data_IF_286729596002
#
_entry.id   IF_286729596002
#
_cell.length_a   1.000
_cell.length_b   1.000
_cell.length_c   1.000
_cell.angle_alpha   90.00
_cell.angle_beta   90.00
_cell.angle_gamma   90.00
#
_symmetry.space_group_name_H-M   'P 1'
#
loop_
_entity.id
_entity.type
_entity.pdbx_description
1 polymer ?
#
# COMPACT_ATOMS: atom_id res chain seq x y z
N UNK A 1 29.42 -14.05 -82.17
CA UNK A 1 28.74 -15.46 -81.67
C UNK A 1 28.64 -15.72 -80.17
N UNK A 2 27.26 -15.23 -79.50
CA UNK A 2 27.58 -14.69 -78.11
C UNK A 2 27.02 -15.66 -77.20
N UNK A 3 28.14 -16.33 -76.27
CA UNK A 3 27.67 -17.27 -75.01
C UNK A 3 26.82 -16.74 -74.21
N UNK A 4 26.20 -17.47 -73.87
CA UNK A 4 25.16 -16.68 -72.46
C UNK A 4 24.96 -18.23 -71.32
N UNK A 5 26.42 -17.45 -70.15
CA UNK A 5 26.30 -18.14 -69.33
C UNK A 5 25.41 -18.01 -67.94
N UNK A 6 24.51 -19.20 -67.97
CA UNK A 6 23.32 -18.87 -67.61
C UNK A 6 24.29 -19.19 -65.76
N UNK A 7 23.65 -17.73 -65.02
CA UNK A 7 23.99 -18.05 -63.71
C UNK A 7 22.93 -18.62 -62.22
N UNK A 8 23.69 -19.93 -62.44
CA UNK A 8 22.37 -20.67 -61.12
C UNK A 8 22.83 -20.11 -60.02
N UNK A 9 21.68 -19.12 -59.16
CA UNK A 9 21.71 -18.38 -57.89
C UNK A 9 21.04 -19.37 -57.33
N UNK A 10 22.51 -20.06 -56.64
CA UNK A 10 21.72 -21.08 -55.35
C UNK A 10 21.18 -19.78 -54.25
N UNK A 11 19.54 -20.76 -53.88
CA UNK A 11 19.14 -19.43 -52.45
C UNK A 11 19.32 -20.68 -51.46
N UNK A 12 20.24 -20.44 -50.28
CA UNK A 12 20.29 -21.09 -49.17
C UNK A 12 19.30 -20.61 -48.38
N UNK A 13 18.55 -21.68 -47.88
CA UNK A 13 17.19 -21.77 -47.14
C UNK A 13 17.54 -21.89 -45.61
N UNK A 14 18.01 -20.95 -44.93
CA UNK A 14 18.23 -21.24 -43.55
C UNK A 14 17.43 -21.03 -42.55
N UNK A 15 16.72 -22.68 -42.19
CA UNK A 15 16.13 -22.00 -41.26
C UNK A 15 16.08 -22.00 -39.94
N UNK A 16 16.14 -21.14 -39.60
CA UNK A 16 15.84 -20.34 -38.10
C UNK A 16 15.15 -20.96 -36.86
N UNK A 17 15.46 -22.16 -36.63
CA UNK A 17 14.93 -23.14 -35.78
C UNK A 17 14.87 -21.68 -34.26
N UNK A 18 13.75 -21.46 -34.02
CA UNK A 18 13.87 -20.18 -32.79
C UNK A 18 13.17 -21.62 -31.67
N UNK A 19 13.78 -21.97 -30.66
CA UNK A 19 13.56 -22.16 -29.62
C UNK A 19 13.28 -21.94 -28.76
N UNK A 20 11.67 -21.79 -28.88
CA UNK A 20 10.58 -20.71 -27.47
C UNK A 20 11.79 -21.20 -26.10
N UNK A 21 12.57 -20.69 -25.85
CA UNK A 21 12.83 -20.92 -24.34
C UNK A 21 11.84 -20.27 -23.62
N UNK A 22 10.95 -20.83 -22.78
CA UNK A 22 9.96 -20.44 -21.95
C UNK A 22 10.52 -19.24 -21.22
N UNK A 23 10.54 -18.04 -21.26
CA UNK A 23 10.14 -17.28 -20.46
C UNK A 23 9.47 -17.39 -19.41
N UNK A 24 9.61 -17.29 -18.24
CA UNK A 24 9.21 -17.27 -16.77
C UNK A 24 8.16 -16.10 -17.39
N UNK A 25 6.95 -16.26 -16.80
CA UNK A 25 6.21 -14.88 -16.61
C UNK A 25 6.74 -14.78 -15.90
N UNK A 26 7.09 -13.32 -15.97
CA UNK A 26 7.72 -12.24 -15.03
C UNK A 26 6.56 -11.67 -14.57
N UNK A 27 5.91 -11.64 -13.64
CA UNK A 27 4.21 -11.59 -12.71
C UNK A 27 4.75 -9.87 -13.25
N UNK A 28 3.84 -9.41 -14.37
CA UNK A 28 3.47 -8.12 -14.78
C UNK A 28 3.58 -7.15 -13.34
N UNK A 29 4.23 -6.66 -12.68
CA UNK A 29 4.02 -5.89 -11.90
C UNK A 29 3.67 -4.17 -12.73
N UNK A 30 2.13 -4.75 -12.96
CA UNK A 30 1.49 -3.40 -13.69
C UNK A 30 2.02 -1.39 -12.81
N UNK A 31 2.69 -1.40 -13.87
CA UNK A 31 3.50 -0.27 -13.62
C UNK A 31 2.51 0.51 -12.90
N UNK A 32 2.49 1.31 -11.94
CA UNK A 32 1.71 2.10 -10.30
C UNK A 32 1.69 2.95 -11.16
N UNK A 33 0.68 3.43 -10.91
CA UNK A 33 -0.25 5.15 -11.70
C UNK A 33 0.94 6.07 -10.70
N UNK A 34 1.18 6.91 -11.80
CA UNK A 34 2.13 8.36 -11.30
C UNK A 34 1.91 8.67 -10.14
N UNK A 35 0.50 8.95 -9.72
CA UNK A 35 0.66 9.48 -8.33
C UNK A 35 0.87 8.51 -7.40
N UNK A 36 1.09 7.35 -7.83
CA UNK A 36 1.11 6.24 -5.98
C UNK A 36 2.75 6.18 -6.15
N UNK A 37 3.15 6.86 -7.08
CA UNK A 37 5.04 7.17 -7.19
C UNK A 37 5.40 8.45 -6.19
N UNK A 38 4.50 9.59 -6.77
CA UNK A 38 4.39 10.62 -6.09
C UNK A 38 4.52 10.69 -4.78
N UNK A 39 2.96 10.34 -4.10
CA UNK A 39 2.35 9.72 -2.71
C UNK A 39 3.17 9.36 -2.08
N UNK A 40 4.31 7.94 -2.46
CA UNK A 40 4.75 6.98 -1.68
C UNK A 40 6.54 8.22 -1.35
N UNK A 41 6.62 8.75 -2.32
CA UNK A 41 7.71 10.25 -1.78
C UNK A 41 7.36 10.89 -0.68
N UNK A 42 5.89 11.43 -0.53
CA UNK A 42 5.46 12.66 0.27
C UNK A 42 5.34 11.27 1.13
N UNK A 43 4.86 10.19 1.42
CA UNK A 43 5.12 9.94 2.82
C UNK A 43 6.32 9.26 3.08
N UNK A 44 7.42 9.01 2.89
CA UNK A 44 8.58 8.96 2.91
C UNK A 44 9.14 10.16 3.38
N UNK A 45 9.03 11.73 3.16
CA UNK A 45 9.27 12.67 3.64
C UNK A 45 8.51 13.12 4.45
N UNK A 46 7.32 12.73 4.69
CA UNK A 46 6.31 12.87 6.03
C UNK A 46 6.67 12.12 6.83
N UNK A 47 7.41 10.74 6.55
CA UNK A 47 7.64 9.53 8.02
C UNK A 47 9.08 10.48 9.07
N UNK A 48 9.71 11.22 9.05
CA UNK A 48 9.99 11.84 9.84
C UNK A 48 9.76 12.56 10.53
N UNK A 49 9.04 13.47 10.32
CA UNK A 49 7.93 14.46 11.21
C UNK A 49 6.52 13.98 11.62
N UNK A 50 6.04 12.83 11.27
CA UNK A 50 5.16 11.64 11.56
C UNK A 50 6.41 11.14 13.00
N UNK A 51 7.24 10.60 12.67
CA UNK A 51 8.17 9.97 13.99
C UNK A 51 8.49 10.72 15.25
N UNK A 52 8.99 12.24 14.63
CA UNK A 52 9.35 12.84 15.39
C UNK A 52 7.95 13.86 16.64
N UNK A 53 6.73 13.75 16.31
CA UNK A 53 5.72 13.71 16.91
C UNK A 53 5.13 13.49 17.68
N UNK A 54 5.04 11.80 17.36
CA UNK A 54 4.11 10.96 17.80
C UNK A 54 4.35 10.82 19.21
N UNK A 55 5.44 11.47 19.92
CA UNK A 55 5.66 11.05 21.42
C UNK A 55 4.95 12.25 22.15
N UNK A 56 4.44 13.55 21.43
CA UNK A 56 3.89 14.93 22.08
C UNK A 56 2.44 14.70 21.43
N UNK A 57 1.74 13.52 21.25
CA UNK A 57 0.29 13.87 21.05
C UNK A 57 -0.20 13.62 22.49
N UNK A 58 -0.97 14.04 22.83
CA UNK A 58 -2.22 14.58 24.17
C UNK A 58 -3.25 13.39 23.16
N UNK A 59 -3.43 11.78 23.91
CA UNK A 59 -4.39 11.27 23.45
C UNK A 59 -5.46 10.82 24.81
N UNK A 60 -6.91 10.85 24.47
CA UNK A 60 -7.60 10.76 24.94
C UNK A 60 -7.56 9.06 25.64
N UNK A 61 -8.49 8.84 25.86
CA UNK A 61 -8.49 7.09 26.82
C UNK A 61 -8.45 6.09 25.42
N UNK A 62 -9.84 6.97 24.43
CA UNK A 62 -10.53 5.86 23.49
C UNK A 62 -9.28 5.90 22.16
N UNK A 63 -9.00 7.04 21.91
CA UNK A 63 -7.49 7.31 21.10
C UNK A 63 -6.19 6.30 21.45
N UNK A 64 -6.15 6.70 22.67
CA UNK A 64 -5.11 5.56 22.72
C UNK A 64 -4.83 4.30 23.17
N UNK A 65 -6.24 3.73 22.86
CA UNK A 65 -6.49 2.33 23.14
C UNK A 65 -7.21 2.03 21.45
N UNK A 66 -7.03 2.81 20.25
CA UNK A 66 -7.33 2.37 19.36
C UNK A 66 -6.03 2.37 18.75
N UNK A 67 -4.89 3.46 19.28
CA UNK A 67 -3.68 3.70 18.84
C UNK A 67 -2.54 2.55 19.28
N UNK A 68 -2.75 2.20 20.21
CA UNK A 68 -2.34 0.78 20.73
C UNK A 68 -2.42 -0.89 20.37
N UNK A 69 -3.65 -0.77 19.34
CA UNK A 69 -4.02 -2.01 18.46
C UNK A 69 -2.95 -1.88 17.37
N UNK A 70 -2.88 -0.48 16.79
CA UNK A 70 -1.70 -0.14 15.58
C UNK A 70 -0.32 -0.41 16.03
N UNK A 71 0.29 -0.31 17.04
CA UNK A 71 1.86 -0.55 17.40
C UNK A 71 2.05 -1.94 17.60
N UNK A 72 3.31 -2.04 17.10
CA UNK A 72 3.87 -3.49 17.12
C UNK A 72 3.39 -4.31 16.18
N UNK A 73 2.50 -3.70 14.86
CA UNK A 73 2.07 -4.51 13.83
C UNK A 73 2.58 -4.04 12.21
N UNK A 74 2.80 -5.23 11.62
CA UNK A 74 2.56 -5.01 10.11
C UNK A 74 1.33 -4.43 9.94
N UNK A 75 1.30 -2.98 8.71
CA UNK A 75 -0.15 -2.63 8.56
C UNK A 75 0.04 -2.40 6.64
N UNK A 76 -1.11 -3.25 6.04
CA UNK A 76 -1.01 -3.04 4.65
C UNK A 76 -2.14 -1.52 4.60
N UNK A 77 -1.57 -0.93 3.80
CA UNK A 77 -2.36 0.52 3.11
C UNK A 77 -3.07 0.19 2.19
N UNK A 78 -4.42 0.40 1.75
CA UNK A 78 -5.17 0.17 0.68
C UNK A 78 -6.12 1.51 0.50
N UNK A 79 -5.59 1.63 -0.86
CA UNK A 79 -6.45 3.08 -1.60
C UNK A 79 -7.96 2.32 -2.12
N UNK A 80 -8.72 3.01 -1.62
CA UNK A 80 -10.33 2.63 -2.41
C UNK A 80 -10.30 3.28 -3.47
N UNK A 81 -10.96 2.29 -4.29
CA UNK A 81 -11.47 1.96 -5.66
C UNK A 81 -10.00 2.37 -6.77
N UNK A 82 -8.69 1.78 -6.51
CA UNK A 82 -7.14 1.58 -6.95
C UNK A 82 -6.79 0.04 -6.46
N UNK A 83 -5.89 0.20 -7.53
CA UNK A 83 -5.28 -1.84 -6.85
C UNK A 83 -3.84 -1.34 -6.24
N UNK A 84 -3.66 0.23 -5.87
CA UNK A 84 -2.63 0.46 -5.61
C UNK A 84 -2.18 -0.09 -3.53
N UNK A 85 -1.33 -0.24 -3.09
CA UNK A 85 -1.20 -0.92 -1.87
C UNK A 85 0.27 -0.22 -1.17
N UNK A 86 0.16 0.43 0.23
CA UNK A 86 1.84 0.31 0.35
C UNK A 86 1.66 -0.19 1.90
N UNK A 87 2.90 -0.16 2.33
CA UNK A 87 2.81 -1.24 3.97
C UNK A 87 3.68 -0.81 4.79
N UNK A 88 3.67 -0.22 6.00
CA UNK A 88 4.40 -0.02 7.02
C UNK A 88 4.75 -1.05 7.88
N UNK A 89 5.63 -0.60 8.67
CA UNK A 89 5.63 -0.65 9.98
C UNK A 89 5.21 -0.50 11.25
N UNK A 90 4.18 -0.30 12.31
CA UNK A 90 4.16 0.42 13.14
C UNK A 90 4.95 0.12 14.61
N UNK A 91 6.05 0.48 14.79
CA UNK A 91 6.82 0.30 16.10
C UNK A 91 6.32 0.34 17.46
N UNK A 92 6.24 -0.41 18.86
CA UNK A 92 5.86 -0.26 20.08
C UNK A 92 5.30 0.61 20.43
N UNK A 93 6.51 1.85 20.07
CA UNK A 93 6.67 3.39 20.47
C UNK A 93 5.97 4.14 19.63
N UNK A 94 5.10 3.46 18.62
CA UNK A 94 4.34 4.26 17.40
C UNK A 94 4.91 4.93 16.62
N UNK A 95 6.01 5.10 16.39
CA UNK A 95 7.18 5.29 15.39
C UNK A 95 6.92 4.51 13.75
N UNK A 96 6.95 5.15 12.49
CA UNK A 96 6.78 4.00 11.58
C UNK A 96 8.20 3.88 10.70
N UNK A 97 8.09 2.93 10.36
CA UNK A 97 9.28 2.07 9.70
C UNK A 97 9.00 1.00 8.65
N UNK A 98 10.17 0.72 7.61
CA UNK A 98 9.79 -0.28 6.99
C UNK A 98 8.77 0.08 5.86
N UNK A 99 8.47 1.15 5.81
CA UNK A 99 7.37 1.94 4.19
C UNK A 99 7.89 1.15 2.94
N UNK A 100 6.95 0.63 2.54
CA UNK A 100 7.31 -0.09 1.21
C UNK A 100 6.19 0.28 0.50
N UNK A 101 6.18 0.68 -0.77
CA UNK A 101 4.99 0.62 -2.17
C UNK A 101 4.62 -0.44 -2.59
N UNK A 102 4.62 -1.73 -1.41
CA UNK A 102 3.70 -3.04 -1.95
C UNK A 102 2.90 -3.53 -0.52
N UNK A 103 2.47 -4.18 -0.74
CA UNK A 103 1.88 -4.84 0.32
C UNK A 103 2.89 -6.35 0.63
N UNK A 104 2.08 -6.69 1.93
CA UNK A 104 3.20 -7.35 2.39
C UNK A 104 2.35 -8.79 3.13
N UNK A 105 2.45 -9.59 3.13
CA UNK A 105 2.07 -10.96 3.79
C UNK A 105 2.05 -11.48 4.92
N UNK A 106 2.61 -10.54 5.55
CA UNK A 106 2.89 -11.12 6.86
C UNK A 106 2.34 -9.59 7.41
N UNK A 107 1.64 -8.34 7.01
CA UNK A 107 0.68 -7.66 7.94
C UNK A 107 -0.29 -8.46 8.39
N UNK A 108 -0.60 -7.96 9.04
CA UNK A 108 -1.35 -8.55 10.61
C UNK A 108 -2.77 -7.41 10.67
N UNK A 109 -2.34 -5.90 10.13
CA UNK A 109 -3.76 -5.19 10.12
C UNK A 109 -3.56 -4.48 8.68
N UNK A 110 -4.79 -4.30 8.31
CA UNK A 110 -5.18 -3.37 7.28
C UNK A 110 -5.88 -1.81 7.28
N UNK A 111 -5.41 -1.19 6.26
CA UNK A 111 -5.76 0.48 6.22
C UNK A 111 -6.76 0.56 5.01
N UNK A 112 -7.84 0.96 5.09
CA UNK A 112 -8.90 1.45 3.91
C UNK A 112 -8.72 2.85 4.19
N UNK A 113 -7.98 3.72 3.45
CA UNK A 113 -8.48 4.82 3.10
C UNK A 113 -8.41 5.39 1.59
N UNK A 114 -8.80 7.05 1.51
CA UNK A 114 -8.77 7.47 -0.11
C UNK A 114 -7.76 7.97 -0.20
N UNK A 115 -7.31 8.24 -1.89
CA UNK A 115 -5.75 9.08 -2.26
C UNK A 115 -6.24 10.08 -1.26
N UNK A 116 -7.14 11.12 -1.54
CA UNK A 116 -7.39 12.81 -0.45
C UNK A 116 -6.99 12.29 0.83
N UNK A 117 -7.64 11.55 1.27
CA UNK A 117 -7.14 11.51 2.65
C UNK A 117 -5.24 11.27 2.93
N UNK A 118 -5.20 10.48 2.10
CA UNK A 118 -3.33 9.86 2.38
C UNK A 118 -2.73 11.61 2.27
N UNK A 119 -3.35 12.17 0.58
CA UNK A 119 -2.47 13.57 0.48
C UNK A 119 -2.66 14.55 1.11
N UNK A 120 -3.77 14.91 2.10
CA UNK A 120 -3.71 15.71 2.87
C UNK A 120 -3.02 15.43 4.26
N UNK A 121 -2.90 14.54 4.72
CA UNK A 121 -1.91 13.89 5.91
C UNK A 121 -0.66 14.12 5.82
N UNK A 122 0.30 13.71 4.42
CA UNK A 122 1.40 13.99 4.20
C UNK A 122 1.52 15.72 4.04
N UNK A 123 0.47 16.41 3.33
CA UNK A 123 0.89 17.75 3.32
C UNK A 123 0.63 18.82 4.85
N UNK A 124 0.65 18.10 5.77
CA UNK A 124 0.33 18.37 7.29
C UNK A 124 2.38 18.69 7.71
N UNK A 125 2.47 19.49 8.83
CA UNK A 125 3.35 19.99 9.37
C UNK A 125 3.71 18.70 10.67
N UNK A 126 2.31 18.55 10.85
CA UNK A 126 2.64 17.62 12.18
C UNK A 126 1.28 16.78 11.53
N UNK A 127 1.69 15.58 11.42
CA UNK A 127 0.50 14.33 10.74
C UNK A 127 -0.39 13.69 11.80
N UNK A 128 0.25 13.55 13.03
CA UNK A 128 0.02 12.61 14.18
C UNK A 128 -1.40 12.98 14.64
N UNK A 129 -1.69 14.11 14.51
CA UNK A 129 -2.78 14.61 15.95
C UNK A 129 -4.33 14.03 14.41
N UNK A 130 -4.03 14.39 13.04
CA UNK A 130 -4.97 14.21 11.96
C UNK A 130 -4.98 12.73 11.96
N UNK A 131 -4.02 11.87 11.63
CA UNK A 131 -4.13 10.52 11.48
C UNK A 131 -5.10 10.08 13.00
N UNK A 132 -4.58 10.45 14.09
CA UNK A 132 -5.41 9.76 15.35
C UNK A 132 -6.53 9.83 15.01
N UNK A 133 -6.94 11.02 14.53
CA UNK A 133 -8.56 11.49 14.15
C UNK A 133 -9.38 10.79 13.24
N UNK A 134 -8.69 10.86 12.36
CA UNK A 134 -8.78 9.63 10.93
C UNK A 134 -8.94 8.25 11.25
N UNK A 135 -8.22 8.23 12.05
CA UNK A 135 -7.94 6.30 12.44
C UNK A 135 -9.60 6.32 13.21
N UNK A 136 -9.91 7.34 14.57
CA UNK A 136 -10.92 7.27 15.39
C UNK A 136 -11.97 7.36 14.79
N UNK A 137 -12.48 8.45 13.79
CA UNK A 137 -13.46 8.34 13.32
C UNK A 137 -13.83 7.72 12.17
N UNK A 138 -13.17 6.79 10.75
CA UNK A 138 -12.65 6.26 10.46
C UNK A 138 -14.40 5.33 10.29
N UNK A 139 -14.78 5.41 9.00
CA UNK A 139 -16.00 4.60 8.44
C UNK A 139 -16.23 4.31 7.08
N UNK A 140 -16.74 3.04 7.03
CA UNK A 140 -17.27 2.81 5.70
C UNK A 140 -18.52 2.58 5.61
N UNK A 141 -19.41 2.99 4.55
CA UNK A 141 -20.94 3.09 4.30
C UNK A 141 -20.65 3.32 3.08
N UNK A 142 -21.45 2.11 2.69
CA UNK A 142 -22.19 1.65 1.52
C UNK A 142 -20.63 1.51 0.23
N UNK A 143 -19.79 1.47 0.57
CA UNK A 143 -18.37 1.15 -0.33
C UNK A 143 -17.90 2.32 -0.17
N UNK A 144 -18.52 4.01 0.59
CA UNK A 144 -17.20 4.93 0.63
C UNK A 144 -16.77 4.74 1.95
N UNK A 145 -15.28 5.26 2.14
CA UNK A 145 -14.62 5.17 3.14
C UNK A 145 -14.37 6.77 3.32
N UNK A 146 -14.68 7.08 4.64
CA UNK A 146 -14.38 8.52 4.95
C UNK A 146 -13.17 8.14 6.20
N UNK A 147 -12.44 9.01 6.15
CA UNK A 147 -10.94 8.81 7.23
C UNK A 147 -10.41 7.41 7.08
N UNK A 148 -9.80 7.12 7.94
CA UNK A 148 -9.05 5.81 7.89
C UNK A 148 -9.68 4.41 8.20
N UNK A 149 -10.25 3.53 8.15
CA UNK A 149 -10.74 2.54 8.74
C UNK A 149 -9.57 1.37 8.42
N UNK A 150 -9.65 1.06 10.00
CA UNK A 150 -8.93 -0.01 10.16
C UNK A 150 -9.09 -1.47 10.58
N UNK A 151 -8.58 -2.44 10.01
CA UNK A 151 -9.21 -3.81 10.15
C UNK A 151 -8.23 -5.02 10.29
N UNK A 152 -8.51 -6.47 11.20
CA UNK A 152 -7.14 -7.39 10.64
C UNK A 152 -7.76 -7.28 8.94
N UNK A 153 -5.96 -8.03 8.59
CA UNK A 153 -6.03 -8.37 7.22
C UNK A 153 -6.56 -9.52 6.91
N UNK A 154 -7.08 -9.98 5.97
CA UNK A 154 -7.61 -11.07 5.32
C UNK A 154 -6.68 -12.19 5.67
N UNK A 155 -7.51 -13.26 6.51
CA UNK A 155 -7.17 -14.90 6.95
C UNK A 155 -6.37 -14.56 8.19
N UNK A 156 -6.54 -13.63 8.50
CA UNK A 156 -5.94 -12.35 10.27
C UNK A 156 -7.11 -12.84 11.29
N UNK A 157 -7.83 -14.27 11.18
CA UNK A 157 -9.29 -13.89 11.79
C UNK A 157 -9.19 -13.31 13.63
N UNK A 158 -8.31 -13.41 14.27
CA UNK A 158 -7.99 -13.06 15.63
C UNK A 158 -8.10 -11.66 15.94
N UNK A 159 -7.47 -10.61 14.57
CA UNK A 159 -7.43 -9.94 14.51
C UNK A 159 -8.34 -9.07 13.91
N UNK A 160 -9.13 -9.63 12.82
CA UNK A 160 -10.50 -9.04 12.23
C UNK A 160 -11.61 -9.13 13.55
N UNK A 161 -11.44 -10.15 14.49
CA UNK A 161 -12.19 -10.12 15.41
C UNK A 161 -12.54 -8.97 16.40
N UNK A 162 -10.76 -8.62 17.34
CA UNK A 162 -10.75 -7.72 17.83
C UNK A 162 -11.08 -6.34 17.21
N UNK A 163 -10.58 -5.84 15.87
CA UNK A 163 -11.32 -4.52 15.35
C UNK A 163 -12.93 -4.58 15.45
N UNK A 164 -13.82 -5.44 14.93
CA UNK A 164 -15.23 -5.23 14.62
C UNK A 164 -15.39 -4.97 16.30
N UNK A 165 -15.37 -5.50 16.87
CA UNK A 165 -15.56 -4.98 18.45
C UNK A 165 -15.26 -3.57 18.83
N UNK A 166 -13.89 -3.18 18.28
CA UNK A 166 -13.54 -1.64 18.48
C UNK A 166 -14.05 -0.88 17.51
N UNK A 167 -14.44 -1.38 16.13
CA UNK A 167 -15.30 -0.57 15.65
C UNK A 167 -16.76 -0.16 15.82
N UNK A 168 -17.23 -1.49 16.48
CA UNK A 168 -18.45 -1.47 17.01
C UNK A 168 -18.78 -0.74 18.37
N UNK A 169 -17.90 -0.26 19.16
CA UNK A 169 -18.04 0.51 20.76
C UNK A 169 -17.51 1.98 19.80
N UNK A 170 -16.95 2.42 18.98
CA UNK A 170 -17.00 3.74 18.33
C UNK A 170 -17.86 4.03 17.93
N UNK A 171 -19.19 3.07 17.88
CA UNK A 171 -20.29 3.38 17.24
C UNK A 171 -21.37 4.06 18.57
N UNK A 172 -20.98 3.57 19.48
CA UNK A 172 -21.95 3.49 21.14
C UNK A 172 -21.68 5.08 21.84
N UNK A 173 -20.48 5.74 21.38
CA UNK A 173 -20.31 7.08 21.72
C UNK A 173 -20.21 8.34 20.60
#
# INVERSE_FOLDING_TARGET
MVSRTSRVTLVLLVTLSVAAAGVPAAAQSGAQPAWADELFTDLQDMQPRFNSNVGDVEMNFAERQVYNQLTGNVVNVYFVNTDVAFSFYMRPDGTITDLRQSRRDDASLKMLMTRETAENLVALDNPVPQFVDHVQNGRRTGGTVEGIVVNGEDGKLVKQATWTVINTVKGLF
#
